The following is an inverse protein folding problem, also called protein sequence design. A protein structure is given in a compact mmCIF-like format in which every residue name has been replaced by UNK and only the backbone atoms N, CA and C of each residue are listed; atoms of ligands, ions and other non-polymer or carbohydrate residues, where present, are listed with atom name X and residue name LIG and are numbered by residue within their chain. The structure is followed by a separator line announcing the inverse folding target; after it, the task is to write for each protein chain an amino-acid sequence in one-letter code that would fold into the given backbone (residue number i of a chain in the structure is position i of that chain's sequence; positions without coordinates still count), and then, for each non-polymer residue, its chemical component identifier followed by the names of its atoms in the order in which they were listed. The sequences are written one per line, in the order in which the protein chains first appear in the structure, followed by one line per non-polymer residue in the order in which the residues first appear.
data_IF_053527073890
#
_entry.id   IF_053527073890
#
_cell.length_a   1.000
_cell.length_b   1.000
_cell.length_c   1.000
_cell.angle_alpha   90.00
_cell.angle_beta   90.00
_cell.angle_gamma   90.00
#
_symmetry.space_group_name_H-M   'P 1'
#
loop_
_entity.id
_entity.type
_entity.pdbx_description
1 polymer ?
#
# COMPACT_ATOMS: atom_id res chain seq x y z
N UNK A 1 -4.46 18.54 11.09
CA UNK A 1 -3.69 16.97 10.92
C UNK A 1 -4.76 16.06 10.31
N UNK A 2 -4.43 15.65 9.61
CA UNK A 2 -5.31 14.55 8.98
C UNK A 2 -4.41 13.08 9.21
N UNK A 3 -4.84 12.23 9.94
CA UNK A 3 -4.37 11.08 10.72
C UNK A 3 -3.81 10.30 9.33
N UNK A 4 -4.37 10.44 8.10
CA UNK A 4 -3.82 9.35 7.13
C UNK A 4 -2.87 9.88 6.13
N UNK A 5 -2.65 11.16 6.19
CA UNK A 5 -1.45 11.74 5.56
C UNK A 5 -0.32 11.60 6.23
N UNK A 6 -0.47 12.02 7.59
CA UNK A 6 0.59 11.68 8.73
C UNK A 6 0.84 10.13 8.52
N UNK A 7 0.30 9.03 8.24
CA UNK A 7 0.58 7.88 8.18
C UNK A 7 1.45 7.57 6.83
N UNK A 8 0.91 8.15 5.74
CA UNK A 8 1.40 7.98 4.18
C UNK A 8 2.90 8.85 4.82
N UNK A 9 3.39 9.76 5.22
CA UNK A 9 4.71 10.21 5.50
C UNK A 9 5.50 9.09 6.15
N UNK A 10 4.99 8.52 7.28
CA UNK A 10 5.55 7.43 7.95
C UNK A 10 6.06 6.13 6.97
N UNK A 11 5.42 5.62 5.91
CA UNK A 11 5.26 4.49 5.10
C UNK A 11 6.10 5.03 3.99
N UNK A 12 6.11 6.29 3.68
CA UNK A 12 7.19 6.54 3.20
C UNK A 12 8.65 6.48 3.61
N UNK A 13 8.68 6.87 4.81
CA UNK A 13 10.27 6.77 5.54
C UNK A 13 10.61 5.48 5.43
N UNK A 14 9.45 4.39 6.18
CA UNK A 14 9.77 2.79 6.08
C UNK A 14 10.22 2.49 4.92
N UNK A 15 9.25 2.58 3.61
CA UNK A 15 10.06 2.37 2.57
C UNK A 15 11.02 2.54 1.85
N UNK A 16 11.83 3.76 2.20
CA UNK A 16 13.28 4.59 2.17
C UNK A 16 13.98 3.48 2.81
N UNK A 17 13.88 3.53 4.07
CA UNK A 17 14.48 2.86 5.31
C UNK A 17 14.94 1.27 4.44
N UNK A 18 13.81 0.36 4.24
CA UNK A 18 13.78 -0.80 4.02
C UNK A 18 12.75 -1.02 2.67
N UNK A 19 13.68 -1.15 1.52
CA UNK A 19 12.40 -1.12 0.01
C UNK A 19 11.91 -2.81 -0.02
N UNK A 20 12.52 -3.42 0.80
CA UNK A 20 12.33 -4.64 0.34
C UNK A 20 11.31 -5.24 1.46
N UNK A 21 10.49 -4.31 2.03
CA UNK A 21 9.58 -5.00 2.93
C UNK A 21 8.09 -4.58 2.33
N UNK A 22 7.56 -6.07 2.05
CA UNK A 22 6.28 -5.60 1.23
C UNK A 22 4.84 -4.93 1.87
N UNK A 23 4.98 -5.31 3.14
CA UNK A 23 4.72 -5.36 4.42
C UNK A 23 4.57 -3.40 4.58
N UNK A 24 5.20 -2.50 4.11
CA UNK A 24 5.10 -1.49 4.14
C UNK A 24 4.26 -0.55 2.94
N UNK A 25 4.52 -1.32 1.78
CA UNK A 25 3.55 -0.48 0.49
C UNK A 25 2.39 -1.17 0.83
N UNK A 26 1.99 -2.55 1.21
CA UNK A 26 0.69 -2.76 1.67
C UNK A 26 -0.16 -1.92 2.77
N UNK A 27 0.61 -1.72 3.64
CA UNK A 27 0.03 -0.41 4.31
C UNK A 27 -0.23 0.61 4.18
N UNK A 28 0.74 1.18 3.17
CA UNK A 28 0.17 2.50 2.38
C UNK A 28 -0.85 2.22 1.20
N UNK A 29 -1.08 1.41 0.97
CA UNK A 29 -1.90 0.91 0.60
C UNK A 29 -3.45 1.23 0.72
N UNK A 30 -3.16 0.74 2.18
CA UNK A 30 -4.68 0.53 2.71
C UNK A 30 -5.02 2.15 3.58
N UNK A 31 -3.90 2.74 3.86
CA UNK A 31 -3.98 4.34 3.98
C UNK A 31 -4.85 4.97 2.71
N UNK A 32 -4.07 4.62 1.79
CA UNK A 32 -4.65 5.78 0.30
C UNK A 32 -5.99 5.43 -0.31
N UNK A 33 -6.20 4.18 0.14
CA UNK A 33 -7.74 3.40 -0.22
C UNK A 33 -8.75 4.23 0.71
N UNK A 34 -8.26 4.29 2.35
CA UNK A 34 -8.80 5.31 3.16
C UNK A 34 -9.10 6.59 2.85
N UNK A 35 -7.98 7.39 2.12
CA UNK A 35 -8.37 8.30 1.53
C UNK A 35 -9.14 8.50 -0.02
N UNK A 36 -9.61 7.49 -0.79
CA UNK A 36 -10.31 7.47 -2.00
C UNK A 36 -9.18 8.30 -2.75
N UNK A 37 -7.72 7.67 -2.54
CA UNK A 37 -6.50 7.35 -3.20
C UNK A 37 -6.40 6.48 -4.56
N UNK A 38 -7.36 5.81 -5.20
CA UNK A 38 -6.89 4.27 -5.74
C UNK A 38 -6.25 4.01 -6.64
N UNK A 39 -5.90 4.91 -7.39
CA UNK A 39 -4.64 4.97 -8.23
C UNK A 39 -3.38 4.48 -7.65
N UNK A 40 -3.17 5.51 -6.65
CA UNK A 40 -2.13 5.18 -6.14
C UNK A 40 -1.95 3.88 -5.46
N UNK A 41 -3.25 3.90 -4.40
CA UNK A 41 -3.05 2.51 -3.93
C UNK A 41 -3.17 1.02 -4.45
N UNK A 42 -3.41 1.07 -6.00
CA UNK A 42 -3.49 0.07 -7.07
C UNK A 42 -1.75 0.16 -7.51
N UNK A 43 -1.01 0.96 -7.31
CA UNK A 43 0.61 0.91 -7.77
C UNK A 43 1.46 -0.07 -6.11
N UNK A 44 0.87 0.84 -5.03
CA UNK A 44 1.35 0.04 -4.02
C UNK A 44 1.52 -1.68 -3.76
N UNK A 45 -0.20 -1.56 -4.17
CA UNK A 45 -0.60 -3.48 -4.06
C UNK A 45 0.44 -3.46 -5.09
N UNK A 46 0.30 -3.49 -6.12
CA UNK A 46 1.31 -3.68 -7.61
C UNK A 46 3.12 -3.66 -6.87
N UNK A 47 3.23 -3.29 -6.30
CA UNK A 47 5.10 -3.00 -5.62
C UNK A 47 5.14 -3.97 -4.01
N UNK A 48 3.86 -4.45 -3.52
CA UNK A 48 3.89 -5.37 -2.37
C UNK A 48 3.90 -6.78 -3.20
N UNK A 49 3.52 -6.71 -4.36
CA UNK A 49 2.89 -7.83 -4.80
C UNK A 49 4.58 -8.21 -5.90
N UNK A 50 5.03 -7.33 -6.39
CA UNK A 50 6.27 -7.64 -6.48
C UNK A 50 7.76 -7.87 -5.78
N UNK A 51 7.40 -7.76 -4.43
CA UNK A 51 7.97 -8.22 -3.44
C UNK A 51 8.14 -9.24 -2.31
N UNK A 52 7.04 -9.55 -2.80
CA UNK A 52 6.57 -10.62 -2.17
C UNK A 52 5.15 -11.53 -2.60
N UNK A 53 5.59 -12.11 -4.08
CA UNK A 53 4.14 -12.55 -4.86
C UNK A 53 3.82 -13.60 -4.16
N UNK A 54 3.69 -14.35 -3.03
CA UNK A 54 3.15 -15.28 -2.40
C UNK A 54 2.46 -15.43 -1.35
N UNK A 55 2.61 -13.83 -1.11
CA UNK A 55 1.64 -13.59 0.38
C UNK A 55 0.09 -13.05 -0.97
N UNK A 56 -0.95 -13.78 -0.63
CA UNK A 56 -2.32 -13.91 -1.19
C UNK A 56 -2.84 -12.28 -0.38
N UNK A 57 -2.82 -11.48 0.17
CA UNK A 57 -3.46 -10.60 1.21
C UNK A 57 -3.18 -9.43 -0.39
N UNK A 58 -2.31 -9.64 -0.74
CA UNK A 58 -2.03 -7.95 -1.73
C UNK A 58 -2.48 -8.31 -2.85
N UNK A 59 -3.24 -9.69 -3.32
CA UNK A 59 -4.25 -9.53 -4.15
C UNK A 59 -5.22 -9.32 -4.23
N UNK A 60 -5.52 -9.64 -2.57
CA UNK A 60 -7.05 -9.85 -2.61
C UNK A 60 -7.38 -8.18 -1.92
N UNK A 61 -6.57 -7.61 -1.21
CA UNK A 61 -6.29 -5.91 -1.21
C UNK A 61 -6.19 -5.34 -2.62
N UNK A 62 -5.82 -5.94 -3.85
CA UNK A 62 -5.93 -5.30 -5.11
C UNK A 62 -7.07 -5.49 -5.53
N UNK A 63 -7.88 -6.70 -5.57
CA UNK A 63 -9.14 -6.99 -6.08
C UNK A 63 -10.09 -5.99 -5.81
N UNK A 64 -10.19 -6.03 -4.15
CA UNK A 64 -11.16 -5.56 -3.63
C UNK A 64 -11.27 -3.74 -4.23
N UNK A 65 -10.20 -2.97 -4.14
CA UNK A 65 -9.91 -1.66 -5.14
C UNK A 65 -10.11 -1.33 -6.23
N UNK A 66 -10.06 -2.65 -7.31
CA UNK A 66 -10.60 -2.98 -8.89
C UNK A 66 -12.49 -3.04 -8.98
N UNK A 67 -12.93 -3.25 -8.29
CA UNK A 67 -14.63 -3.58 -7.88
C UNK A 67 -15.34 -2.48 -7.49
N UNK A 68 -14.76 -0.85 -6.93
CA UNK A 68 -15.31 0.20 -6.53
C UNK A 68 -15.29 1.19 -7.59
#
# INVERSE_FOLDING_TARGET
MNRFEEALEYYDLAIQKNPGKAEYFNGKAIALMSMNRFEEALENYDSAIQKNPENADYYYGKEQLSID
#
